data_IF_898082673798
#
_entry.id   IF_898082673798
#
_cell.length_a   1.000
_cell.length_b   1.000
_cell.length_c   1.000
_cell.angle_alpha   90.00
_cell.angle_beta   90.00
_cell.angle_gamma   90.00
#
_symmetry.space_group_name_H-M   'P 1'
#
loop_
_entity.id
_entity.type
_entity.pdbx_description
1 polymer ?
#
# COMPACT_ATOMS: atom_id res chain seq x y z
N UNK A 1 -22.00 -30.30 -12.13
CA UNK A 1 -23.06 -29.02 -12.63
C UNK A 1 -22.63 -28.19 -13.41
N UNK A 2 -21.53 -27.54 -13.36
CA UNK A 2 -21.54 -26.44 -14.47
C UNK A 2 -21.00 -26.86 -15.58
N UNK A 3 -20.24 -28.18 -16.16
CA UNK A 3 -20.04 -28.67 -16.86
C UNK A 3 -21.72 -28.92 -18.00
N UNK A 4 -22.72 -29.27 -17.10
CA UNK A 4 -23.78 -29.64 -17.73
C UNK A 4 -24.66 -28.89 -18.28
N UNK A 5 -24.31 -27.59 -17.41
CA UNK A 5 -24.81 -26.08 -18.11
C UNK A 5 -24.14 -25.39 -18.85
N UNK A 6 -23.11 -25.85 -19.11
CA UNK A 6 -21.89 -24.73 -20.12
C UNK A 6 -21.31 -25.48 -20.84
N UNK A 7 -20.81 -26.25 -21.25
CA UNK A 7 -20.87 -27.33 -21.73
C UNK A 7 -20.67 -27.14 -23.69
N UNK A 8 -19.68 -26.95 -24.02
CA UNK A 8 -19.65 -27.00 -25.62
C UNK A 8 -20.76 -25.28 -26.28
N UNK A 9 -20.86 -24.68 -25.02
CA UNK A 9 -21.69 -22.97 -25.26
C UNK A 9 -21.06 -21.88 -25.15
N UNK A 10 -19.10 -22.00 -24.70
CA UNK A 10 -18.34 -21.05 -25.06
C UNK A 10 -17.53 -20.51 -26.24
N UNK A 11 -17.70 -21.37 -27.16
CA UNK A 11 -18.01 -20.73 -28.64
C UNK A 11 -18.26 -19.58 -29.33
N UNK A 12 -17.68 -19.01 -29.65
CA UNK A 12 -18.00 -17.87 -30.54
C UNK A 12 -16.73 -17.34 -32.04
N UNK A 13 -17.34 -17.11 -32.83
CA UNK A 13 -17.11 -16.28 -33.92
C UNK A 13 -16.25 -14.98 -33.74
N UNK A 14 -14.99 -14.78 -34.01
CA UNK A 14 -14.12 -14.02 -33.86
C UNK A 14 -13.36 -13.31 -35.32
N UNK A 15 -13.23 -12.00 -35.38
CA UNK A 15 -12.89 -11.74 -36.41
C UNK A 15 -11.01 -11.86 -36.27
N UNK A 16 -10.25 -11.87 -37.44
CA UNK A 16 -9.01 -11.88 -37.63
C UNK A 16 -8.07 -11.13 -36.85
N UNK A 17 -8.90 -10.12 -35.90
CA UNK A 17 -8.37 -9.11 -35.08
C UNK A 17 -8.54 -9.68 -33.40
N UNK A 18 -9.31 -10.67 -33.28
CA UNK A 18 -9.57 -11.35 -32.34
C UNK A 18 -10.70 -10.79 -31.71
N UNK A 19 -11.83 -10.11 -32.15
CA UNK A 19 -12.89 -9.48 -31.85
C UNK A 19 -13.94 -10.00 -31.95
N UNK A 20 -15.17 -10.50 -31.23
CA UNK A 20 -16.14 -11.16 -31.44
C UNK A 20 -16.83 -10.30 -32.02
N UNK A 21 -17.61 -10.70 -33.28
CA UNK A 21 -18.79 -10.03 -34.15
C UNK A 21 -20.20 -10.53 -34.02
N UNK A 22 -21.08 -9.42 -33.90
CA UNK A 22 -22.34 -9.45 -33.62
C UNK A 22 -23.01 -10.61 -34.39
N UNK A 23 -24.21 -11.26 -33.19
CA UNK A 23 -24.79 -12.19 -33.40
C UNK A 23 -25.92 -11.78 -34.80
N UNK A 24 -26.59 -10.45 -35.15
CA UNK A 24 -27.32 -10.38 -36.43
C UNK A 24 -26.27 -10.25 -37.62
N UNK A 25 -25.29 -10.03 -37.40
CA UNK A 25 -24.63 -10.92 -38.94
C UNK A 25 -24.02 -12.20 -39.06
N UNK A 26 -23.71 -12.95 -38.15
CA UNK A 26 -23.16 -14.08 -37.66
C UNK A 26 -24.30 -15.04 -36.90
N UNK A 27 -25.30 -15.26 -37.10
CA UNK A 27 -25.97 -16.05 -36.51
C UNK A 27 -25.44 -17.55 -36.07
N UNK A 28 -24.77 -17.81 -36.59
CA UNK A 28 -24.92 -19.43 -36.06
C UNK A 28 -23.10 -19.61 -36.70
N UNK A 29 -22.13 -20.93 -36.48
CA UNK A 29 -21.22 -21.37 -36.73
C UNK A 29 -21.20 -21.88 -38.19
N UNK A 30 -22.48 -22.40 -38.65
CA UNK A 30 -21.93 -22.37 -40.56
C UNK A 30 -21.75 -21.23 -41.30
N UNK A 31 -22.39 -20.27 -40.80
CA UNK A 31 -22.09 -18.85 -41.26
C UNK A 31 -20.86 -18.39 -41.16
N UNK A 32 -20.30 -18.33 -40.09
CA UNK A 32 -18.80 -17.91 -39.34
C UNK A 32 -17.89 -18.50 -40.78
N UNK A 33 -18.05 -19.55 -40.61
CA UNK A 33 -17.18 -20.96 -41.44
C UNK A 33 -17.32 -20.33 -42.97
N UNK A 34 -18.64 -19.91 -43.44
CA UNK A 34 -19.05 -19.31 -45.12
C UNK A 34 -18.34 -18.38 -45.04
N UNK A 35 -18.08 -17.35 -44.02
CA UNK A 35 -18.05 -16.02 -44.32
C UNK A 35 -15.86 -15.89 -43.95
N UNK A 36 -15.65 -17.16 -43.91
CA UNK A 36 -14.13 -17.29 -43.21
C UNK A 36 -13.36 -16.75 -42.04
N UNK A 37 -14.15 -16.65 -41.43
CA UNK A 37 -13.89 -16.33 -40.07
C UNK A 37 -13.73 -17.43 -39.01
N UNK A 38 -12.91 -17.45 -37.64
CA UNK A 38 -12.81 -18.30 -36.88
C UNK A 38 -13.89 -18.46 -35.77
N UNK A 39 -14.12 -19.45 -35.82
CA UNK A 39 -14.92 -20.44 -34.21
C UNK A 39 -14.21 -20.69 -33.68
N UNK A 40 -14.05 -20.06 -32.01
CA UNK A 40 -12.98 -20.49 -31.35
C UNK A 40 -13.96 -20.52 -30.09
N UNK A 41 -12.82 -21.37 -29.64
CA UNK A 41 -13.75 -21.64 -27.96
C UNK A 41 -12.78 -20.94 -27.12
N UNK A 42 -13.53 -20.39 -25.55
CA UNK A 42 -12.96 -19.53 -24.56
C UNK A 42 -11.46 -20.55 -23.83
N UNK A 43 -10.66 -20.17 -23.88
CA UNK A 43 -9.21 -21.03 -22.90
C UNK A 43 -9.95 -21.60 -21.67
N UNK A 44 -10.81 -20.76 -20.84
CA UNK A 44 -11.17 -21.16 -19.56
C UNK A 44 -12.77 -21.23 -20.01
N UNK A 45 -13.29 -22.72 -20.56
CA UNK A 45 -14.49 -23.63 -20.12
C UNK A 45 -14.93 -24.53 -19.58
N UNK A 46 -16.44 -24.82 -19.52
CA UNK A 46 -16.62 -25.89 -18.74
C UNK A 46 -16.93 -27.29 -19.64
N UNK A 47 -16.07 -27.77 -20.33
CA UNK A 47 -16.21 -28.85 -21.72
C UNK A 47 -15.95 -30.07 -21.55
N UNK A 48 -15.29 -30.14 -19.79
CA UNK A 48 -14.66 -31.38 -19.08
C UNK A 48 -14.71 -30.66 -17.64
N UNK A 49 -14.64 -31.96 -16.37
CA UNK A 49 -14.62 -31.60 -15.09
C UNK A 49 -13.15 -31.07 -14.70
N UNK A 50 -11.96 -31.06 -15.75
CA UNK A 50 -11.27 -30.86 -15.53
C UNK A 50 -10.79 -28.99 -15.70
N UNK A 51 -11.09 -28.79 -16.92
CA UNK A 51 -11.57 -27.50 -17.23
C UNK A 51 -12.05 -26.34 -16.31
N UNK A 52 -13.58 -27.31 -15.63
CA UNK A 52 -14.33 -26.85 -14.99
C UNK A 52 -13.66 -26.71 -13.35
N UNK A 53 -12.62 -27.05 -12.63
CA UNK A 53 -12.06 -27.34 -11.99
C UNK A 53 -11.15 -25.56 -11.90
N UNK A 54 -10.61 -25.61 -13.05
CA UNK A 54 -9.31 -24.13 -13.04
C UNK A 54 -10.00 -22.85 -13.19
N UNK A 55 -11.83 -23.55 -14.24
CA UNK A 55 -12.94 -22.26 -14.18
C UNK A 55 -12.86 -21.66 -12.41
N UNK A 56 -13.62 -22.72 -12.08
CA UNK A 56 -13.86 -22.71 -10.64
C UNK A 56 -12.96 -22.04 -9.58
N UNK A 57 -11.41 -22.63 -9.94
CA UNK A 57 -10.55 -21.66 -9.28
C UNK A 57 -10.08 -20.32 -9.43
N UNK A 58 -10.09 -20.22 -10.70
CA UNK A 58 -10.33 -18.63 -11.27
C UNK A 58 -11.44 -18.13 -10.51
N UNK A 59 -12.71 -18.61 -10.69
CA UNK A 59 -13.71 -17.55 -9.65
C UNK A 59 -13.42 -17.68 -8.20
N UNK A 60 -12.56 -19.08 -7.50
CA UNK A 60 -12.76 -18.60 -6.14
C UNK A 60 -11.71 -17.33 -5.62
N UNK A 61 -10.82 -17.35 -6.63
CA UNK A 61 -9.36 -16.44 -6.26
C UNK A 61 -10.15 -14.88 -6.47
N UNK A 62 -11.16 -14.86 -7.53
CA UNK A 62 -11.50 -13.87 -7.77
C UNK A 62 -10.96 -12.75 -9.31
N UNK A 63 -9.72 -13.88 -9.46
CA UNK A 63 -8.96 -13.67 -10.75
C UNK A 63 -9.07 -14.19 -12.16
N UNK A 64 -9.30 -13.21 -13.06
CA UNK A 64 -9.95 -14.08 -14.41
C UNK A 64 -11.45 -13.96 -14.42
N UNK A 65 -12.18 -14.08 -13.36
CA UNK A 65 -13.45 -14.54 -13.74
C UNK A 65 -14.59 -13.73 -14.12
N UNK A 66 -14.52 -12.56 -14.74
CA UNK A 66 -15.45 -11.31 -15.45
C UNK A 66 -15.34 -11.99 -16.51
N UNK A 67 -14.36 -13.30 -17.21
CA UNK A 67 -14.40 -13.22 -18.64
C UNK A 67 -15.27 -14.63 -18.95
N UNK A 68 -14.93 -15.68 -17.86
CA UNK A 68 -15.76 -17.04 -17.64
C UNK A 68 -17.52 -16.62 -17.55
N UNK A 69 -17.78 -15.75 -16.53
CA UNK A 69 -18.87 -15.16 -16.28
C UNK A 69 -19.93 -14.81 -17.42
N UNK A 70 -19.22 -13.70 -17.93
CA UNK A 70 -19.41 -13.18 -19.12
C UNK A 70 -19.87 -14.36 -19.79
N UNK A 71 -19.25 -15.45 -20.85
CA UNK A 71 -19.12 -16.25 -21.51
C UNK A 71 -20.31 -17.26 -20.79
N UNK A 72 -20.63 -17.24 -19.58
CA UNK A 72 -21.26 -17.91 -19.04
C UNK A 72 -23.04 -17.38 -19.65
N UNK A 73 -22.91 -15.98 -19.18
CA UNK A 73 -24.45 -15.01 -19.17
C UNK A 73 -24.79 -14.97 -20.54
N UNK A 74 -23.35 -14.82 -21.79
CA UNK A 74 -23.63 -15.16 -22.85
C UNK A 74 -24.03 -16.01 -23.97
N UNK A 75 -23.89 -17.15 -23.02
CA UNK A 75 -24.27 -18.41 -23.80
C UNK A 75 -25.73 -18.65 -24.01
N UNK A 76 -25.86 -19.63 -24.94
CA UNK A 76 -27.24 -20.17 -25.63
C UNK A 76 -27.71 -21.55 -24.84
N UNK A 77 -29.17 -22.03 -25.46
CA UNK A 77 -29.54 -23.27 -24.96
C UNK A 77 -28.90 -23.91 -26.16
N UNK A 78 -28.37 -23.82 -27.24
CA UNK A 78 -28.51 -24.40 -28.41
C UNK A 78 -26.82 -24.61 -28.88
N UNK A 79 -26.48 -25.57 -29.14
CA UNK A 79 -24.51 -25.76 -29.18
C UNK A 79 -24.93 -25.27 -30.88
N UNK A 80 -23.68 -24.39 -31.01
CA UNK A 80 -23.29 -23.73 -32.52
C UNK A 80 -23.58 -22.70 -33.27
N UNK A 81 -24.49 -22.16 -31.93
CA UNK A 81 -25.00 -20.68 -32.04
C UNK A 81 -24.39 -19.19 -31.81
N UNK A 82 -24.01 -18.19 -32.03
CA UNK A 82 -23.17 -16.99 -31.69
C UNK A 82 -23.87 -17.01 -30.23
N UNK A 83 -22.65 -16.21 -29.65
CA UNK A 83 -23.75 -16.23 -28.08
C UNK A 83 -24.13 -14.59 -28.18
N UNK A 84 -25.02 -14.16 -27.38
CA UNK A 84 -25.71 -12.76 -27.55
C UNK A 84 -25.68 -12.35 -26.15
N UNK A 85 -25.07 -11.39 -25.76
CA UNK A 85 -25.29 -10.32 -24.66
C UNK A 85 -26.21 -10.36 -23.60
N UNK A 86 -25.93 -10.71 -22.51
CA UNK A 86 -27.09 -10.82 -21.21
C UNK A 86 -28.06 -11.85 -21.82
N UNK A 87 -27.93 -12.93 -22.67
CA UNK A 87 -29.22 -13.72 -22.50
C UNK A 87 -29.68 -14.86 -21.99
N UNK A 88 -28.78 -14.92 -20.97
CA UNK A 88 -28.82 -16.07 -19.61
C UNK A 88 -28.71 -15.26 -18.78
N UNK A 89 -29.20 -13.84 -18.19
CA UNK A 89 -28.66 -13.43 -16.87
C UNK A 89 -28.87 -14.17 -15.71
N UNK A 90 -29.95 -15.09 -15.79
CA UNK A 90 -29.68 -16.21 -14.62
C UNK A 90 -29.00 -16.77 -14.33
N UNK A 91 -27.77 -17.50 -15.40
CA UNK A 91 -26.64 -17.48 -14.69
C UNK A 91 -25.62 -17.22 -13.88
N UNK A 92 -25.88 -15.88 -13.60
CA UNK A 92 -25.27 -14.90 -12.41
C UNK A 92 -25.39 -15.91 -11.19
N UNK A 93 -26.52 -16.15 -10.80
CA UNK A 93 -26.60 -16.79 -9.58
C UNK A 93 -26.45 -18.40 -9.21
N UNK A 94 -25.50 -19.06 -10.52
CA UNK A 94 -24.81 -20.34 -10.10
C UNK A 94 -23.33 -19.69 -9.84
N UNK A 95 -22.68 -18.26 -9.80
CA UNK A 95 -21.39 -18.11 -9.76
C UNK A 95 -21.62 -17.27 -8.16
N UNK A 96 -22.45 -16.75 -7.88
CA UNK A 96 -23.01 -16.57 -6.24
C UNK A 96 -22.83 -17.38 -5.55
N UNK A 97 -23.76 -18.26 -5.67
CA UNK A 97 -23.92 -19.61 -5.11
C UNK A 97 -22.50 -19.93 -4.77
N UNK A 98 -22.03 -20.30 -6.09
CA UNK A 98 -20.76 -21.18 -5.85
C UNK A 98 -19.23 -20.00 -4.72
N UNK A 99 -19.45 -18.69 -5.14
CA UNK A 99 -18.74 -18.02 -4.26
C UNK A 99 -19.57 -18.03 -2.60
N UNK A 100 -20.53 -17.99 -2.41
CA UNK A 100 -20.75 -17.74 -1.01
C UNK A 100 -20.84 -19.01 -0.22
N UNK A 101 -21.00 -20.38 -1.25
CA UNK A 101 -20.80 -21.61 -0.18
C UNK A 101 -19.41 -22.39 -0.59
N UNK A 102 -19.16 -22.20 -2.25
CA UNK A 102 -17.95 -22.74 -2.45
C UNK A 102 -16.18 -22.02 -2.37
N UNK A 103 -16.56 -21.10 -2.23
CA UNK A 103 -15.32 -20.17 -1.83
C UNK A 103 -15.43 -19.95 -0.44
N UNK A 104 -16.23 -18.65 0.37
CA UNK A 104 -16.35 -18.65 1.88
C UNK A 104 -15.97 -19.41 2.37
N UNK A 105 -16.74 -20.03 2.62
CA UNK A 105 -17.09 -21.57 3.88
C UNK A 105 -15.73 -22.33 3.35
N UNK A 106 -15.32 -22.73 1.72
CA UNK A 106 -13.71 -23.28 1.68
C UNK A 106 -12.71 -22.35 2.75
N UNK A 107 -12.87 -21.54 2.32
CA UNK A 107 -11.52 -20.47 2.88
C UNK A 107 -11.52 -20.32 4.37
N UNK A 108 -13.06 -20.04 4.79
CA UNK A 108 -12.98 -20.05 6.28
C UNK A 108 -12.68 -21.68 7.05
N UNK A 109 -13.03 -22.60 6.53
CA UNK A 109 -13.13 -23.62 7.00
C UNK A 109 -11.48 -24.25 7.22
N UNK A 110 -10.34 -23.52 5.73
CA UNK A 110 -9.52 -23.88 5.99
C UNK A 110 -8.56 -23.23 6.86
N UNK A 111 -8.79 -21.53 6.70
CA UNK A 111 -8.45 -21.11 7.62
C UNK A 111 -8.51 -21.24 9.67
N UNK A 112 -9.63 -21.76 9.86
CA UNK A 112 -9.78 -22.36 10.88
C UNK A 112 -9.20 -23.28 11.24
N UNK A 113 -8.83 -24.33 10.50
CA UNK A 113 -7.96 -25.70 10.55
C UNK A 113 -6.49 -25.13 10.67
N UNK A 114 -6.40 -24.00 10.13
CA UNK A 114 -4.85 -24.03 9.81
C UNK A 114 -4.85 -23.55 11.47
N UNK A 115 -5.43 -22.74 11.96
CA UNK A 115 -5.31 -21.58 12.89
C UNK A 115 -5.56 -22.70 14.59
N UNK A 116 -6.77 -23.49 14.68
CA UNK A 116 -6.30 -24.57 15.63
C UNK A 116 -4.79 -25.53 15.31
N UNK A 117 -4.62 -25.25 14.44
CA UNK A 117 -3.52 -26.67 14.21
C UNK A 117 -2.04 -25.97 14.87
N UNK A 118 -2.03 -24.30 14.18
CA UNK A 118 -1.42 -23.43 14.88
C UNK A 118 -1.51 -23.36 16.46
N UNK A 119 -2.44 -23.20 16.78
CA UNK A 119 -3.24 -22.86 18.47
C UNK A 119 -2.19 -24.07 19.10
N UNK A 120 -2.45 -25.34 18.44
CA UNK A 120 -1.86 -26.80 19.30
C UNK A 120 -0.85 -26.39 19.43
N UNK A 121 0.12 -26.23 18.12
CA UNK A 121 1.25 -25.94 18.25
C UNK A 121 2.49 -25.13 19.23
N UNK A 122 1.92 -23.98 19.50
CA UNK A 122 1.57 -23.03 20.59
C UNK A 122 1.64 -23.30 21.62
N UNK A 123 0.30 -23.78 22.21
CA UNK A 123 0.13 -24.86 23.54
C UNK A 123 1.79 -25.64 23.46
N UNK A 124 2.34 -26.38 22.87
CA UNK A 124 3.45 -27.44 22.83
C UNK A 124 4.91 -26.49 22.52
N UNK A 125 4.78 -25.47 22.30
CA UNK A 125 6.38 -24.71 21.80
C UNK A 125 6.39 -23.33 22.91
N UNK A 126 4.87 -23.13 23.26
CA UNK A 126 5.39 -21.81 24.37
C UNK A 126 4.55 -20.71 23.29
N UNK A 127 5.50 -19.48 23.38
CA UNK A 127 4.85 -18.52 22.63
C UNK A 127 4.80 -18.49 21.65
N UNK A 128 3.61 -17.87 20.61
CA UNK A 128 3.68 -17.77 19.25
C UNK A 128 4.85 -17.65 18.52
N UNK A 129 5.01 -16.70 18.84
CA UNK A 129 6.64 -15.88 18.33
C UNK A 129 7.74 -16.64 18.08
N UNK A 130 8.06 -17.65 19.45
CA UNK A 130 9.06 -18.74 19.27
C UNK A 130 9.07 -19.99 18.22
N UNK A 131 7.86 -20.13 17.77
CA UNK A 131 8.08 -21.34 16.94
C UNK A 131 8.17 -20.53 15.73
N UNK A 132 8.27 -19.69 15.37
CA UNK A 132 9.25 -18.92 13.70
C UNK A 132 10.62 -18.52 14.15
N UNK A 133 10.61 -18.85 15.43
CA UNK A 133 12.47 -18.13 15.32
C UNK A 133 13.45 -19.13 15.48
N UNK A 134 14.71 -19.78 15.24
CA UNK A 134 16.00 -19.87 15.35
C UNK A 134 15.82 -19.92 17.40
N UNK A 135 16.72 -21.38 17.59
CA UNK A 135 17.34 -21.37 19.23
C UNK A 135 18.10 -19.76 19.37
N UNK A 136 18.76 -19.15 18.43
CA UNK A 136 19.72 -18.03 18.72
C UNK A 136 18.73 -16.87 18.44
N UNK A 137 17.68 -16.86 17.84
CA UNK A 137 16.85 -15.30 17.73
C UNK A 137 16.40 -15.33 18.86
N UNK A 138 15.32 -17.10 19.65
CA UNK A 138 14.65 -16.83 20.46
C UNK A 138 15.46 -16.18 21.84
N UNK A 139 17.07 -16.47 22.05
CA UNK A 139 17.80 -15.95 22.97
C UNK A 139 18.16 -14.28 23.29
N UNK A 140 18.12 -13.75 21.92
CA UNK A 140 18.28 -12.31 21.60
C UNK A 140 16.84 -11.64 21.92
N UNK A 141 15.80 -12.02 21.92
CA UNK A 141 14.75 -11.62 21.71
C UNK A 141 14.32 -11.67 23.32
N UNK A 142 14.53 -12.61 24.38
CA UNK A 142 14.31 -13.25 25.33
C UNK A 142 15.44 -11.93 26.44
N UNK A 143 16.58 -11.43 25.89
CA UNK A 143 17.29 -10.58 26.34
C UNK A 143 16.66 -8.59 26.34
N UNK A 144 16.66 -8.58 24.98
CA UNK A 144 15.95 -7.38 24.38
C UNK A 144 14.68 -7.37 25.26
N UNK A 145 13.61 -8.06 25.61
CA UNK A 145 12.29 -8.33 26.58
C UNK A 145 13.12 -7.76 27.85
N UNK A 146 13.93 -8.80 28.16
CA UNK A 146 14.44 -8.06 29.56
C UNK A 146 14.96 -6.93 29.98
N UNK A 147 15.77 -6.30 28.85
CA UNK A 147 16.27 -5.18 28.51
C UNK A 147 14.86 -3.65 28.35
N UNK A 148 13.53 -3.82 27.67
CA UNK A 148 13.01 -3.29 27.38
C UNK A 148 12.21 -2.87 28.68
N UNK A 149 11.74 -3.60 29.64
CA UNK A 149 11.21 -3.75 31.11
C UNK A 149 11.40 -2.55 31.64
N UNK A 150 12.80 -2.74 32.01
CA UNK A 150 13.28 -1.37 33.46
C UNK A 150 14.91 -0.93 32.50
N UNK A 151 14.67 0.66 31.70
CA UNK A 151 15.88 1.56 31.13
C UNK A 151 15.83 2.37 32.30
N UNK A 152 16.74 2.78 33.51
CA UNK A 152 16.39 4.09 34.40
C UNK A 152 17.14 4.80 33.42
N UNK A 153 16.18 6.58 33.10
CA UNK A 153 16.72 7.49 32.10
C UNK A 153 17.57 8.10 33.52
N UNK A 154 18.68 8.40 32.90
CA UNK A 154 19.06 9.23 33.95
C UNK A 154 19.08 10.59 33.52
N UNK A 155 18.53 11.56 34.24
CA UNK A 155 18.30 12.44 34.37
C UNK A 155 19.64 13.51 33.75
N UNK A 156 19.58 14.43 33.26
CA UNK A 156 20.31 15.64 31.82
C UNK A 156 20.91 16.52 33.21
N UNK A 157 22.32 16.64 33.06
CA UNK A 157 22.78 17.58 34.17
C UNK A 157 22.68 18.97 33.77
N UNK A 158 21.91 19.68 34.91
CA UNK A 158 22.37 21.38 34.17
C UNK A 158 23.10 21.54 33.88
N UNK A 159 23.30 22.66 32.82
CA UNK A 159 24.42 23.60 32.50
C UNK A 159 25.21 24.70 33.79
N UNK A 160 26.53 24.34 34.27
CA UNK A 160 26.75 25.38 35.51
C UNK A 160 27.42 27.27 34.60
N UNK A 161 26.72 27.39 33.21
CA UNK A 161 27.00 28.48 32.81
C UNK A 161 25.67 29.20 32.59
N UNK A 162 25.49 30.82 32.82
CA UNK A 162 23.97 31.20 33.24
C UNK A 162 23.17 31.54 31.94
N UNK A 163 23.67 31.69 30.60
CA UNK A 163 23.14 31.90 29.38
C UNK A 163 22.34 30.55 28.85
N UNK A 164 23.40 29.28 28.76
CA UNK A 164 23.27 28.37 28.87
C UNK A 164 22.35 27.59 29.53
N UNK A 165 22.10 28.04 30.63
CA UNK A 165 21.13 27.50 31.56
C UNK A 165 19.42 27.89 31.88
N UNK A 166 19.65 29.29 31.39
CA UNK A 166 18.40 29.94 30.53
C UNK A 166 17.92 29.04 29.01
N UNK A 167 18.78 28.66 28.52
CA UNK A 167 18.05 28.44 27.33
C UNK A 167 18.11 26.75 27.73
N UNK A 168 18.33 26.32 28.34
CA UNK A 168 18.32 24.96 28.84
C UNK A 168 17.03 24.60 29.39
N UNK A 169 16.62 25.76 30.44
CA UNK A 169 15.22 25.79 30.65
C UNK A 169 13.98 25.86 30.00
N UNK A 170 14.24 26.57 28.92
CA UNK A 170 13.67 27.28 27.62
C UNK A 170 13.46 25.66 27.14
N UNK A 171 14.21 25.42 26.56
CA UNK A 171 14.17 23.98 25.74
C UNK A 171 13.43 22.81 26.66
N UNK A 172 13.58 22.55 27.78
CA UNK A 172 13.20 22.16 28.32
C UNK A 172 11.78 21.74 28.97
N UNK A 173 11.33 22.75 28.78
CA UNK A 173 9.79 23.10 29.10
C UNK A 173 8.91 22.61 28.25
N UNK A 174 7.78 21.86 28.29
CA UNK A 174 6.70 20.84 27.98
C UNK A 174 6.55 22.00 27.07
N UNK A 175 5.90 23.62 27.57
CA UNK A 175 5.12 24.61 26.81
C UNK A 175 6.22 24.70 25.22
N UNK A 176 7.40 24.40 25.55
CA UNK A 176 8.32 24.89 24.36
C UNK A 176 7.90 23.68 22.64
N UNK A 177 8.12 22.30 23.29
CA UNK A 177 8.13 20.98 22.81
C UNK A 177 6.44 21.33 22.32
N UNK A 178 5.59 21.50 22.81
CA UNK A 178 3.98 21.64 22.50
C UNK A 178 3.74 22.84 21.16
N UNK A 179 4.85 23.90 21.41
CA UNK A 179 4.72 25.35 20.19
C UNK A 179 5.71 23.98 18.98
N UNK A 180 6.54 23.81 19.43
CA UNK A 180 7.22 22.53 18.45
C UNK A 180 6.01 22.06 17.45
N UNK A 181 5.29 21.23 18.33
CA UNK A 181 4.43 19.89 17.79
C UNK A 181 3.21 21.21 16.77
N UNK A 182 3.10 21.95 17.60
CA UNK A 182 1.87 22.54 16.60
C UNK A 182 2.87 23.38 14.96
N UNK A 183 3.78 23.68 14.96
CA UNK A 183 4.14 23.82 13.77
C UNK A 183 4.19 22.65 12.73
N UNK A 184 4.98 21.67 13.48
CA UNK A 184 5.15 20.33 12.62
C UNK A 184 3.45 20.27 12.47
N UNK A 185 2.10 20.32 12.98
CA UNK A 185 1.16 19.98 11.96
C UNK A 185 0.71 20.79 11.12
N UNK A 186 1.09 22.22 11.69
CA UNK A 186 1.00 23.17 10.46
C UNK A 186 2.03 22.89 9.10
N UNK A 187 2.99 22.44 9.26
CA UNK A 187 3.58 22.12 8.40
C UNK A 187 3.28 21.10 7.51
N UNK A 188 2.44 19.97 8.25
CA UNK A 188 1.68 19.13 7.39
C UNK A 188 0.85 19.29 6.83
N UNK A 189 -0.05 20.32 7.22
CA UNK A 189 -1.34 20.73 6.77
C UNK A 189 -0.92 21.86 5.59
N UNK A 190 0.36 22.57 5.75
CA UNK A 190 0.56 23.07 4.04
C UNK A 190 0.95 21.90 2.96
N UNK A 191 1.47 20.91 3.54
CA UNK A 191 2.05 20.18 2.51
C UNK A 191 0.91 19.55 2.05
N UNK A 192 -0.27 19.03 2.68
CA UNK A 192 -2.10 18.36 1.99
C UNK A 192 -2.17 19.61 1.03
N UNK A 193 -2.24 21.09 1.57
CA UNK A 193 -2.82 21.98 0.59
C UNK A 193 -2.22 22.00 -0.95
N UNK A 194 -0.72 21.38 -1.13
CA UNK A 194 -0.43 20.94 -2.96
C UNK A 194 -1.50 20.49 -4.03
N UNK A 195 -1.77 21.14 -4.97
CA UNK A 195 -2.05 20.06 -5.52
C UNK A 195 -2.16 20.48 -7.13
N UNK A 196 -2.26 19.40 -8.52
CA UNK A 196 -1.97 19.29 -9.61
C UNK A 196 -2.68 20.63 -10.07
N UNK A 197 -2.04 21.26 -10.91
CA UNK A 197 -2.40 23.23 -11.36
C UNK A 197 -2.80 24.12 -10.67
N UNK A 198 -2.09 24.10 -9.45
CA UNK A 198 -1.97 25.46 -8.39
C UNK A 198 -1.71 26.68 -9.50
N UNK A 199 -2.19 27.61 -9.18
CA UNK A 199 -1.68 29.26 -9.77
C UNK A 199 -0.49 29.25 -8.98
N UNK A 200 0.45 30.31 -9.61
CA UNK A 200 1.78 30.45 -9.45
C UNK A 200 1.69 31.16 -7.90
N UNK A 201 0.82 32.03 -7.93
CA UNK A 201 0.81 32.74 -6.60
C UNK A 201 1.15 32.14 -5.07
N UNK A 202 -0.60 30.46 -5.07
CA UNK A 202 -0.35 29.82 -4.53
C UNK A 202 0.99 28.74 -4.11
N UNK A 203 1.24 28.77 -5.03
CA UNK A 203 2.80 28.32 -5.00
C UNK A 203 3.81 28.45 -4.61
N UNK A 204 4.16 29.94 -5.03
CA UNK A 204 4.65 31.08 -4.21
C UNK A 204 4.63 31.07 -2.75
N UNK A 205 3.45 31.19 -2.14
CA UNK A 205 3.13 31.43 -0.82
C UNK A 205 3.39 29.94 -0.18
N UNK A 206 3.26 29.12 -0.59
CA UNK A 206 2.71 27.87 0.66
C UNK A 206 4.81 27.56 0.31
N UNK A 207 6.07 27.89 -0.52
CA UNK A 207 7.18 27.91 -1.02
C UNK A 207 7.87 28.98 0.19
N UNK A 208 7.03 29.96 0.13
CA UNK A 208 7.31 30.90 1.16
C UNK A 208 6.72 30.28 2.81
N UNK A 209 5.82 29.51 3.32
CA UNK A 209 5.49 29.45 4.74
C UNK A 209 6.67 28.11 4.76
N UNK A 210 6.61 27.43 3.80
CA UNK A 210 7.64 26.09 3.83
C UNK A 210 9.17 26.60 4.23
N UNK A 211 9.81 27.45 3.98
CA UNK A 211 11.04 28.45 4.28
C UNK A 211 10.64 28.70 5.86
N UNK A 212 9.53 28.77 5.90
CA UNK A 212 9.62 29.60 7.14
C UNK A 212 9.73 28.74 8.56
N UNK A 213 8.79 27.49 8.07
CA UNK A 213 9.32 26.16 8.75
C UNK A 213 10.76 25.81 8.85
N UNK A 214 11.28 25.89 8.31
CA UNK A 214 12.67 25.15 7.63
C UNK A 214 13.29 26.72 9.20
N UNK A 215 13.39 27.70 8.66
CA UNK A 215 13.75 28.42 9.53
C UNK A 215 13.31 28.19 11.40
N UNK A 216 12.11 28.10 11.55
CA UNK A 216 11.81 27.55 12.93
C UNK A 216 12.70 26.10 13.59
N UNK A 217 12.48 25.13 12.44
CA UNK A 217 13.00 23.96 12.77
C UNK A 217 15.07 23.91 13.41
N UNK A 218 15.09 25.22 12.58
CA UNK A 218 16.96 25.21 12.38
C UNK A 218 16.93 25.80 13.36
N UNK A 219 15.96 26.85 14.15
CA UNK A 219 16.42 27.31 15.14
C UNK A 219 16.13 26.12 16.09
N UNK A 220 15.10 25.60 16.59
CA UNK A 220 15.36 24.59 17.98
C UNK A 220 16.34 23.73 17.97
N UNK A 221 16.49 23.38 16.76
CA UNK A 221 17.99 22.43 16.39
C UNK A 221 19.07 22.98 17.22
N UNK A 222 19.35 24.20 16.37
CA UNK A 222 20.52 24.86 17.39
C UNK A 222 20.22 25.31 18.85
N UNK A 223 19.23 25.71 19.09
CA UNK A 223 18.97 25.92 20.35
C UNK A 223 18.92 24.70 21.37
N UNK A 224 18.75 23.35 20.93
CA UNK A 224 18.85 22.37 21.22
C UNK A 224 19.69 21.73 21.07
N UNK A 225 21.11 22.25 20.59
CA UNK A 225 22.27 21.40 20.59
C UNK A 225 23.14 22.44 21.30
N UNK A 226 22.81 23.95 21.57
CA UNK A 226 23.16 24.65 22.03
C UNK A 226 23.24 24.47 24.29
N UNK A 227 22.38 24.02 24.20
CA UNK A 227 21.46 23.31 25.62
C UNK A 227 21.64 22.28 25.86
N UNK A 228 21.87 21.25 25.27
CA UNK A 228 22.43 20.10 25.95
C UNK A 228 23.63 19.25 25.15
N UNK A 229 24.19 19.70 24.54
CA UNK A 229 25.57 19.63 23.95
C UNK A 229 25.73 18.26 23.37
N UNK A 230 26.81 17.51 24.32
CA UNK A 230 26.64 16.40 23.51
C UNK A 230 25.65 15.37 23.89
N UNK A 231 24.64 15.62 24.59
CA UNK A 231 23.20 14.63 25.49
C UNK A 231 22.26 15.01 24.16
N UNK A 232 22.28 16.00 23.27
CA UNK A 232 21.49 15.89 22.15
C UNK A 232 21.46 14.70 21.13
N UNK A 233 22.94 14.32 20.88
CA UNK A 233 22.88 13.11 20.02
C UNK A 233 22.81 11.22 20.20
N UNK A 234 22.65 11.66 21.71
CA UNK A 234 22.21 10.48 22.64
C UNK A 234 21.43 9.73 22.03
N UNK A 235 20.28 10.49 22.17
CA UNK A 235 18.49 11.10 22.37
C UNK A 235 18.32 10.75 20.68
N UNK A 236 17.93 9.29 20.30
CA UNK A 236 17.53 9.06 18.64
C UNK A 236 16.69 10.14 18.41
N UNK A 237 15.58 10.67 18.69
CA UNK A 237 14.53 11.42 18.35
C UNK A 237 15.34 13.02 18.09
N UNK A 238 16.37 13.40 18.95
CA UNK A 238 17.20 14.73 18.62
C UNK A 238 17.81 14.16 17.47
N UNK A 239 18.73 13.18 17.74
CA UNK A 239 19.55 12.62 16.22
C UNK A 239 18.63 12.65 14.87
N UNK A 240 17.38 12.31 14.81
CA UNK A 240 16.47 12.04 13.82
C UNK A 240 16.24 13.35 13.20
N UNK A 241 15.86 14.16 14.72
CA UNK A 241 15.09 15.61 14.27
C UNK A 241 16.77 16.89 13.47
N UNK A 242 17.92 16.68 13.97
CA UNK A 242 19.20 16.92 13.54
C UNK A 242 19.52 16.49 11.96
N UNK A 243 19.04 15.16 11.42
CA UNK A 243 19.44 14.83 10.18
C UNK A 243 18.12 15.55 9.36
N UNK A 244 16.84 15.41 9.83
CA UNK A 244 15.77 16.07 9.02
C UNK A 244 15.84 17.49 8.69
N UNK A 245 16.49 18.51 9.77
CA UNK A 245 17.05 19.94 9.12
C UNK A 245 18.49 20.21 8.73
N UNK A 246 18.93 19.24 8.41
CA UNK A 246 20.48 19.25 7.33
C UNK A 246 19.95 18.99 6.07
N UNK A 247 19.43 17.90 5.76
CA UNK A 247 18.38 17.42 4.58
C UNK A 247 17.37 18.40 4.04
N UNK A 248 17.02 19.41 5.14
CA UNK A 248 16.04 20.69 4.60
C UNK A 248 16.93 21.44 3.90
N UNK A 249 17.62 21.75 4.97
CA UNK A 249 19.09 22.88 4.48
C UNK A 249 19.60 22.53 2.95
N UNK A 250 20.04 21.89 3.17
CA UNK A 250 20.63 21.38 1.60
C UNK A 250 20.21 21.12 0.25
N UNK A 251 18.52 20.77 0.56
CA UNK A 251 17.31 20.88 -0.15
C UNK A 251 17.45 22.41 -0.66
N UNK A 252 17.39 23.26 0.31
CA UNK A 252 17.86 24.88 -0.16
C UNK A 252 18.78 25.40 -1.34
N UNK A 253 19.91 24.69 -0.34
CA UNK A 253 20.96 24.90 -1.57
C UNK A 253 21.09 24.08 -2.65
N UNK A 254 20.33 23.19 -2.55
CA UNK A 254 20.33 22.55 -4.17
C UNK A 254 19.60 23.15 -5.04
N UNK A 255 18.31 23.64 -4.31
CA UNK A 255 17.31 24.40 -5.79
C UNK A 255 18.45 25.39 -6.08
N UNK A 256 19.36 26.23 -5.75
CA UNK A 256 19.88 27.20 -6.44
C UNK A 256 21.19 27.04 -6.80
N UNK A 257 22.01 25.37 -6.44
CA UNK A 257 23.05 25.08 -7.57
C UNK A 257 22.50 24.57 -8.95
N UNK A 258 20.94 23.43 -8.80
CA UNK A 258 20.50 23.38 -9.66
C UNK A 258 20.04 23.85 -10.77
N UNK A 259 20.03 25.75 -10.77
CA UNK A 259 19.69 26.27 -11.42
C UNK A 259 20.35 26.78 -12.26
N UNK A 260 21.85 26.61 -11.53
CA UNK A 260 22.85 26.74 -11.79
C UNK A 260 23.88 25.99 -12.88
N UNK A 261 23.10 24.67 -12.25
CA UNK A 261 24.32 23.24 -13.20
C UNK A 261 23.68 22.18 -14.12
N UNK A 262 22.21 22.30 -14.11
CA UNK A 262 21.19 21.83 -15.24
C UNK A 262 21.39 20.35 -14.60
N UNK A 263 20.82 20.00 -13.49
CA UNK A 263 20.82 18.48 -12.81
C UNK A 263 19.24 18.46 -12.84
N UNK A 264 19.00 16.72 -13.07
CA UNK A 264 17.86 16.56 -13.24
C UNK A 264 16.59 16.87 -12.31
N UNK A 265 15.62 17.42 -12.47
CA UNK A 265 14.33 17.60 -11.74
C UNK A 265 13.74 16.17 -10.73
N UNK A 266 14.36 15.17 -10.97
CA UNK A 266 14.08 13.82 -10.12
C UNK A 266 14.79 13.92 -8.57
N UNK A 267 15.71 14.68 -8.96
CA UNK A 267 16.42 14.96 -7.29
C UNK A 267 15.84 15.54 -6.78
N UNK A 268 15.16 16.86 -6.90
CA UNK A 268 14.14 17.63 -6.30
C UNK A 268 13.06 17.23 -5.95
N UNK A 269 12.55 16.19 -6.50
CA UNK A 269 11.48 15.04 -6.03
C UNK A 269 11.38 14.45 -4.49
N UNK A 270 12.90 14.19 -5.04
CA UNK A 270 13.40 12.85 -3.76
C UNK A 270 13.39 13.83 -2.24
N UNK A 271 13.93 15.02 -2.34
CA UNK A 271 14.60 16.25 -1.06
C UNK A 271 13.28 16.63 -0.60
N UNK A 272 12.19 16.83 -2.11
CA UNK A 272 10.73 17.43 -0.89
C UNK A 272 10.13 16.24 0.07
N UNK A 273 10.54 14.82 -0.60
CA UNK A 273 10.03 13.85 0.00
C UNK A 273 10.86 13.88 1.24
N UNK A 274 11.86 14.20 2.04
CA UNK A 274 12.51 14.09 3.41
C UNK A 274 12.11 14.84 3.77
N UNK A 275 11.21 16.31 3.56
CA UNK A 275 10.11 17.13 4.28
C UNK A 275 9.30 16.25 5.05
N UNK A 276 8.85 14.89 4.40
CA UNK A 276 7.67 14.38 4.87
C UNK A 276 7.83 13.41 6.31
N UNK A 277 9.60 13.30 6.85
CA UNK A 277 9.93 12.73 7.53
C UNK A 277 9.65 14.00 8.95
N UNK A 278 9.59 15.06 8.81
CA UNK A 278 9.31 15.64 10.07
C UNK A 278 7.91 15.34 10.56
N UNK A 279 6.84 14.98 9.87
CA UNK A 279 6.00 14.24 10.56
C UNK A 279 5.68 12.90 11.78
N UNK A 280 6.92 12.34 11.08
CA UNK A 280 7.20 11.63 12.37
C UNK A 280 7.86 11.62 13.51
N UNK A 281 7.65 13.25 13.87
CA UNK A 281 8.28 13.30 15.29
C UNK A 281 6.55 13.50 15.61
N UNK A 282 5.58 13.65 15.12
CA UNK A 282 4.07 13.37 15.95
C UNK A 282 4.39 12.22 16.99
N UNK A 283 5.13 11.54 16.54
CA UNK A 283 5.08 9.83 17.12
C UNK A 283 5.67 9.61 18.36
N UNK A 284 6.42 11.23 18.58
CA UNK A 284 7.27 11.01 20.17
C UNK A 284 6.20 11.33 21.22
#
# INVERSE_FOLDING_TARGET
>A
MGVQLFAGKYYKCVDNTGKTLNHEIIPDKNVCLAENYKWENSKMNFDHVGNAYLCLFQVATFNGWMEIMRDAVDSRDTHGKQPIREINNYMYFYFVFFIIFGSFFTLNLFIGVIIDNFNEQKKKTGASLEMFMTEDQKKYYNAMKKMSSKKPLKAIPRPRWRPQSIVFQIVTDKKFDMLIMLFIGLNMLTMTLDHYQQTKLFTDVLERLNQIFIAIFSTECLLKIFALRYYYFKEPWNLFDFVVVILSLAGLVLSDLISKYFVSPTLLRVVRVAKVGRVLRLVK
#
